data_IF_926459675734
#
_entry.id   IF_926459675734
#
_cell.length_a   1.000
_cell.length_b   1.000
_cell.length_c   1.000
_cell.angle_alpha   90.00
_cell.angle_beta   90.00
_cell.angle_gamma   90.00
#
_symmetry.space_group_name_H-M   'P 1'
#
loop_
_entity.id
_entity.type
_entity.pdbx_description
1 polymer ?
#
# COMPACT_ATOMS: atom_id res chain seq x y z
N UNK A 1 -39.19 10.30 0.16
CA UNK A 1 -39.12 11.17 -0.73
C UNK A 1 -39.82 12.20 -0.43
N UNK A 2 -41.20 13.02 0.17
CA UNK A 2 -41.97 13.71 0.26
C UNK A 2 -40.87 14.54 1.83
N UNK A 3 -41.18 13.67 2.73
CA UNK A 3 -41.25 14.17 4.02
C UNK A 3 -39.23 14.65 4.05
N UNK A 4 -38.69 14.61 3.03
CA UNK A 4 -36.96 14.63 3.33
C UNK A 4 -36.78 16.23 2.66
N UNK A 5 -37.71 16.53 1.45
CA UNK A 5 -37.68 18.19 0.75
C UNK A 5 -38.28 19.11 1.82
N UNK A 6 -38.80 18.36 3.51
CA UNK A 6 -39.54 19.58 4.18
C UNK A 6 -38.91 19.28 5.24
N UNK A 7 -37.77 18.90 5.19
CA UNK A 7 -36.84 18.69 6.40
C UNK A 7 -35.81 19.74 5.93
N UNK A 8 -35.57 19.95 5.01
CA UNK A 8 -34.66 21.09 4.39
C UNK A 8 -35.13 22.53 4.49
N UNK A 9 -36.85 22.43 4.50
CA UNK A 9 -37.14 23.78 4.16
C UNK A 9 -37.80 24.46 5.81
N UNK A 10 -38.00 23.53 6.51
CA UNK A 10 -38.68 23.38 7.63
C UNK A 10 -37.13 23.64 8.98
N UNK A 11 -36.40 23.61 8.54
CA UNK A 11 -35.03 23.69 10.13
C UNK A 11 -34.97 25.26 10.19
N UNK A 12 -35.80 26.04 9.39
CA UNK A 12 -35.86 27.51 9.49
C UNK A 12 -37.64 27.91 10.56
N UNK A 13 -38.36 27.05 10.06
CA UNK A 13 -39.60 26.98 11.25
C UNK A 13 -39.60 26.58 12.08
N UNK A 14 -40.42 26.65 13.64
CA UNK A 14 -40.72 25.85 14.45
C UNK A 14 -41.84 24.86 14.21
N UNK A 15 -41.30 23.95 13.83
CA UNK A 15 -42.25 22.38 13.75
C UNK A 15 -43.37 21.93 14.68
N UNK A 16 -43.29 22.93 15.99
CA UNK A 16 -43.97 22.86 17.29
C UNK A 16 -45.42 23.73 17.06
N UNK A 17 -45.44 24.07 15.80
CA UNK A 17 -46.63 25.44 15.61
C UNK A 17 -47.92 24.40 14.88
N UNK A 18 -47.57 23.14 14.05
CA UNK A 18 -48.57 22.11 13.34
C UNK A 18 -48.84 21.05 14.24
N UNK A 19 -49.54 21.02 15.21
CA UNK A 19 -49.83 19.35 15.85
C UNK A 19 -50.39 18.10 15.14
N UNK A 20 -51.18 18.70 14.01
CA UNK A 20 -51.83 18.09 13.15
C UNK A 20 -51.02 17.52 11.81
N UNK A 21 -49.68 18.07 11.71
CA UNK A 21 -48.77 17.62 10.89
C UNK A 21 -48.24 16.64 11.54
N UNK A 22 -47.58 16.67 13.07
CA UNK A 22 -46.71 15.84 13.74
C UNK A 22 -47.59 14.54 14.14
N UNK A 23 -48.82 14.80 14.47
CA UNK A 23 -49.84 13.65 13.99
C UNK A 23 -49.96 12.84 13.07
N UNK A 24 -50.27 13.42 11.78
CA UNK A 24 -50.10 13.13 10.62
C UNK A 24 -49.02 12.12 10.20
N UNK A 25 -47.80 12.65 10.27
CA UNK A 25 -46.23 12.47 10.36
C UNK A 25 -45.78 11.11 11.66
N UNK A 26 -46.83 10.78 12.61
CA UNK A 26 -46.47 9.93 13.34
C UNK A 26 -47.68 8.71 13.00
N UNK A 27 -48.36 8.84 12.00
CA UNK A 27 -49.18 7.34 11.72
C UNK A 27 -48.85 6.77 10.37
N UNK A 28 -47.55 7.40 9.75
CA UNK A 28 -46.99 6.33 9.26
C UNK A 28 -45.69 5.82 9.52
N UNK A 29 -46.20 3.87 9.34
CA UNK A 29 -45.01 3.20 10.33
C UNK A 29 -44.05 3.18 9.15
N UNK A 30 -43.05 3.70 9.71
CA UNK A 30 -41.28 3.99 9.16
C UNK A 30 -40.85 2.59 8.60
N UNK A 31 -41.08 2.20 7.24
CA UNK A 31 -40.03 1.00 6.58
C UNK A 31 -39.16 0.97 7.60
N UNK A 32 -38.50 0.27 7.99
CA UNK A 32 -37.22 -0.13 8.70
C UNK A 32 -36.13 0.33 8.33
N UNK A 33 -36.26 -0.56 6.96
CA UNK A 33 -35.44 -0.75 5.31
C UNK A 33 -35.04 0.92 5.12
N UNK A 34 -36.34 1.78 4.76
CA UNK A 34 -36.17 2.78 4.64
C UNK A 34 -35.14 3.92 5.65
N UNK A 35 -35.23 3.74 6.69
CA UNK A 35 -34.50 4.45 7.45
C UNK A 35 -33.09 4.35 7.81
N UNK A 36 -33.13 3.14 7.96
CA UNK A 36 -31.31 2.69 7.61
C UNK A 36 -30.66 3.21 6.25
N UNK A 37 -31.68 2.54 5.47
CA UNK A 37 -31.15 3.66 3.95
C UNK A 37 -30.58 5.23 3.88
N UNK A 38 -31.68 5.82 4.77
CA UNK A 38 -31.36 7.15 4.81
C UNK A 38 -30.61 8.09 5.78
N UNK A 39 -30.15 6.51 6.95
CA UNK A 39 -29.21 7.23 7.75
C UNK A 39 -27.73 6.70 7.08
N UNK A 40 -27.50 5.84 6.60
CA UNK A 40 -26.74 5.52 6.06
C UNK A 40 -26.00 6.01 4.72
N UNK A 41 -26.80 6.55 3.61
CA UNK A 41 -26.37 8.16 3.46
C UNK A 41 -26.37 9.01 3.92
N UNK A 42 -27.22 9.87 4.66
CA UNK A 42 -26.85 11.25 5.43
C UNK A 42 -25.69 11.13 6.68
N UNK A 43 -25.75 10.24 7.71
CA UNK A 43 -24.81 10.37 8.54
C UNK A 43 -23.49 9.35 8.41
N UNK A 44 -23.32 8.39 7.34
CA UNK A 44 -22.15 7.43 7.32
C UNK A 44 -22.13 8.06 5.76
N UNK A 45 -21.89 8.79 5.06
CA UNK A 45 -21.57 9.19 3.79
C UNK A 45 -21.68 8.35 2.80
N UNK A 46 -22.50 7.48 2.98
CA UNK A 46 -22.84 6.29 1.58
C UNK A 46 -23.40 6.82 0.28
N UNK A 47 -23.02 6.07 -0.47
CA UNK A 47 -23.88 5.78 -1.76
C UNK A 47 -25.07 5.44 -1.96
N UNK A 48 -26.83 5.70 -2.70
CA UNK A 48 -27.74 4.89 -2.37
C UNK A 48 -27.58 3.53 -2.75
N UNK A 49 -26.99 3.29 -3.71
CA UNK A 49 -26.72 1.60 -3.68
C UNK A 49 -25.66 1.08 -3.11
N UNK A 50 -25.07 1.67 -2.44
CA UNK A 50 -24.11 1.44 -0.72
C UNK A 50 -24.84 1.14 0.12
N UNK A 51 -25.96 2.00 0.35
CA UNK A 51 -26.38 2.04 1.96
C UNK A 51 -27.41 0.78 1.70
N UNK A 52 -28.44 0.77 0.32
CA UNK A 52 -29.08 -0.34 0.04
C UNK A 52 -28.45 -1.88 0.80
N UNK A 53 -27.45 -1.67 -0.17
CA UNK A 53 -26.44 -3.34 -0.19
C UNK A 53 -25.93 -2.99 1.90
N UNK A 54 -25.61 -2.11 2.38
CA UNK A 54 -24.99 -2.12 3.70
C UNK A 54 -26.74 -2.07 4.73
N UNK A 55 -27.21 -1.53 4.27
CA UNK A 55 -28.90 -1.70 4.95
C UNK A 55 -29.62 -3.29 5.25
N UNK A 56 -29.22 -3.85 4.69
CA UNK A 56 -29.38 -5.57 4.83
C UNK A 56 -28.87 -6.05 5.52
N UNK A 57 -27.48 -6.00 5.86
CA UNK A 57 -26.33 -6.17 7.33
C UNK A 57 -26.24 -5.82 8.52
N UNK A 58 -27.41 -5.08 8.45
CA UNK A 58 -27.39 -4.30 9.94
C UNK A 58 -28.85 -4.21 10.27
N UNK A 59 -29.10 -4.76 11.87
CA UNK A 59 -30.35 -4.31 12.13
C UNK A 59 -30.19 -3.06 13.01
N UNK A 60 -30.61 -2.06 13.13
CA UNK A 60 -30.51 -0.93 13.76
C UNK A 60 -32.46 0.16 13.61
N UNK A 61 -32.99 0.49 14.74
CA UNK A 61 -34.29 1.65 14.35
C UNK A 61 -34.08 2.89 14.46
N UNK A 62 -33.12 3.36 15.52
CA UNK A 62 -32.81 4.57 16.25
C UNK A 62 -31.42 4.44 15.89
N UNK A 63 -31.39 6.17 15.90
CA UNK A 63 -29.57 6.64 15.14
C UNK A 63 -28.62 6.63 16.68
N UNK A 64 -29.36 5.75 17.62
CA UNK A 64 -28.37 6.12 19.10
C UNK A 64 -27.65 5.68 19.29
N UNK A 65 -26.93 4.19 18.76
CA UNK A 65 -25.74 3.41 19.10
C UNK A 65 -24.95 3.56 17.64
N UNK A 66 -25.33 3.83 16.45
CA UNK A 66 -25.19 4.40 15.63
C UNK A 66 -24.02 5.58 15.53
N UNK A 67 -24.90 6.61 16.63
CA UNK A 67 -24.23 8.24 16.21
C UNK A 67 -23.14 8.04 17.24
N UNK A 68 -23.18 7.08 18.30
CA UNK A 68 -22.08 7.24 19.78
C UNK A 68 -20.60 6.20 18.41
N UNK A 69 -20.84 5.50 17.82
CA UNK A 69 -19.99 4.71 17.02
C UNK A 69 -19.09 5.86 16.03
N UNK A 70 -19.80 6.70 15.44
CA UNK A 70 -19.74 7.80 14.39
C UNK A 70 -18.74 9.10 15.68
N UNK A 71 -19.27 9.18 16.16
CA UNK A 71 -18.67 9.78 17.44
C UNK A 71 -17.27 9.71 18.14
N UNK A 72 -17.39 8.30 18.04
CA UNK A 72 -16.36 7.83 18.90
C UNK A 72 -14.87 8.02 17.82
N UNK A 73 -15.32 7.42 16.47
CA UNK A 73 -14.08 7.50 15.63
C UNK A 73 -13.37 9.31 15.20
N UNK A 74 -14.99 10.21 15.08
CA UNK A 74 -14.74 11.45 15.22
C UNK A 74 -13.84 11.95 16.03
N UNK A 75 -13.90 11.53 17.12
CA UNK A 75 -13.18 12.16 18.42
C UNK A 75 -12.01 11.56 18.61
N UNK A 76 -11.62 10.49 17.32
CA UNK A 76 -10.29 9.92 17.33
C UNK A 76 -9.75 10.67 16.10
N UNK A 77 -9.90 11.64 15.48
CA UNK A 77 -9.55 12.43 14.41
C UNK A 77 -9.63 12.07 12.78
N UNK A 78 -10.72 10.95 12.55
CA UNK A 78 -11.03 10.10 11.91
C UNK A 78 -11.54 10.87 10.63
N UNK A 79 -11.06 10.78 9.60
CA UNK A 79 -11.75 11.84 8.62
C UNK A 79 -13.05 11.16 8.17
N UNK A 80 -14.12 11.84 8.22
CA UNK A 80 -15.82 11.32 7.54
C UNK A 80 -15.24 10.15 6.26
N UNK A 81 -14.62 10.22 5.56
CA UNK A 81 -14.44 9.51 4.25
C UNK A 81 -13.61 7.95 4.52
N UNK A 82 -13.02 8.15 5.68
CA UNK A 82 -12.16 6.76 6.44
C UNK A 82 -13.54 5.99 7.42
N UNK A 83 -14.14 6.69 7.91
CA UNK A 83 -15.47 6.23 8.65
C UNK A 83 -16.28 5.73 8.12
N UNK A 84 -16.91 6.06 6.68
CA UNK A 84 -17.74 5.78 5.44
C UNK A 84 -17.09 4.23 5.07
N UNK A 85 -16.02 4.16 4.68
CA UNK A 85 -15.12 2.87 3.97
C UNK A 85 -15.49 1.70 5.56
N UNK A 86 -14.98 2.21 6.55
CA UNK A 86 -15.27 1.28 7.79
C UNK A 86 -16.54 0.83 7.95
N UNK A 87 -17.35 1.73 7.56
CA UNK A 87 -19.12 1.02 7.79
C UNK A 87 -19.27 0.14 6.64
N UNK A 88 -19.32 0.80 5.24
CA UNK A 88 -19.16 0.06 4.20
C UNK A 88 -18.81 -1.72 4.44
N UNK A 89 -17.82 -1.56 4.77
CA UNK A 89 -16.99 -2.75 5.17
C UNK A 89 -17.00 -3.23 6.09
N UNK A 90 -17.64 -3.51 7.21
CA UNK A 90 -17.88 -3.94 8.87
C UNK A 90 -18.97 -3.11 9.38
N UNK A 91 -20.13 -3.00 8.60
CA UNK A 91 -21.36 -2.52 8.95
C UNK A 91 -21.98 -2.58 9.91
N UNK A 92 -21.86 -4.16 10.41
CA UNK A 92 -22.31 -4.94 12.16
C UNK A 92 -21.85 -3.76 13.64
N UNK A 93 -20.50 -3.02 12.93
CA UNK A 93 -20.26 -1.87 13.94
C UNK A 93 -20.86 -0.56 14.65
N UNK A 94 -22.03 -0.48 13.72
CA UNK A 94 -22.76 0.30 14.16
C UNK A 94 -24.05 -0.13 15.03
N UNK A 95 -24.19 -1.41 15.67
CA UNK A 95 -24.21 -2.40 16.71
C UNK A 95 -23.60 -2.50 17.98
N UNK A 96 -22.10 -2.10 17.79
CA UNK A 96 -21.49 -2.19 18.81
C UNK A 96 -21.46 -2.20 20.08
N UNK A 97 -20.83 -2.33 21.51
CA UNK A 97 -21.12 -1.37 22.37
C UNK A 97 -19.57 -0.49 22.47
N UNK A 98 -19.91 1.20 22.51
CA UNK A 98 -18.71 1.79 22.06
C UNK A 98 -17.67 1.26 23.43
N UNK A 99 -18.08 2.02 24.67
CA UNK A 99 -17.44 1.42 25.78
C UNK A 99 -16.42 0.62 26.19
N UNK A 100 -17.59 -0.63 26.07
CA UNK A 100 -16.34 -1.87 26.03
C UNK A 100 -16.01 -2.68 24.95
N UNK A 101 -16.01 -2.59 23.76
CA UNK A 101 -15.42 -2.79 22.93
C UNK A 101 -14.78 -2.06 21.91
N UNK A 102 -14.93 -0.86 21.44
CA UNK A 102 -14.76 0.01 19.99
C UNK A 102 -13.34 1.01 21.07
N UNK A 103 -13.90 1.54 21.94
CA UNK A 103 -12.81 2.49 22.75
C UNK A 103 -11.60 1.82 23.10
N UNK A 104 -11.86 0.72 24.26
CA UNK A 104 -10.07 0.03 24.57
C UNK A 104 -9.37 0.10 23.60
N UNK A 105 -9.93 -0.58 22.44
CA UNK A 105 -8.55 -0.89 20.93
C UNK A 105 -8.56 0.42 20.25
N UNK A 106 -9.36 1.22 20.20
CA UNK A 106 -9.18 2.48 19.96
C UNK A 106 -7.71 3.41 20.58
N UNK A 107 -7.82 3.05 21.91
CA UNK A 107 -7.30 3.56 23.00
C UNK A 107 -5.76 2.73 22.77
N UNK A 108 -5.98 1.18 22.81
CA UNK A 108 -4.81 0.40 22.58
C UNK A 108 -3.70 0.92 21.48
N UNK A 109 -4.60 0.94 20.29
CA UNK A 109 -3.73 1.44 19.04
C UNK A 109 -2.64 2.57 19.14
N UNK A 110 -3.41 3.75 19.91
CA UNK A 110 -2.99 5.12 20.44
C UNK A 110 -1.74 4.97 21.47
N UNK A 111 -1.50 3.82 22.51
CA UNK A 111 -1.17 3.87 23.26
C UNK A 111 0.53 3.64 22.52
N UNK A 112 -0.06 2.19 21.52
CA UNK A 112 1.62 2.14 20.58
C UNK A 112 2.15 3.35 19.58
N UNK A 113 1.06 4.34 19.77
CA UNK A 113 1.93 5.31 18.85
C UNK A 113 0.89 5.15 17.77
N UNK A 114 -0.21 4.21 17.17
CA UNK A 114 -1.08 4.72 16.11
C UNK A 114 -2.42 5.15 16.12
N UNK A 115 -2.60 6.90 16.14
CA UNK A 115 -3.55 7.11 16.36
C UNK A 115 -4.10 8.30 14.79
N UNK A 116 -4.87 8.92 15.22
CA UNK A 116 -5.78 9.97 13.97
C UNK A 116 -5.62 9.54 12.37
N UNK A 117 -5.32 9.82 11.41
CA UNK A 117 -5.36 9.47 10.12
C UNK A 117 -4.98 8.09 9.66
N UNK A 118 -3.85 8.15 10.62
CA UNK A 118 -2.65 7.20 10.26
C UNK A 118 -3.83 5.66 10.86
N UNK A 119 -4.09 6.08 11.96
CA UNK A 119 -5.19 4.46 12.45
C UNK A 119 -6.62 4.62 11.26
N UNK A 120 -6.81 5.90 10.99
CA UNK A 120 -8.24 5.67 10.36
C UNK A 120 -8.08 5.02 8.94
N UNK A 121 -6.41 5.36 8.09
CA UNK A 121 -5.85 4.76 7.12
C UNK A 121 -6.00 3.05 7.21
N UNK A 122 -5.34 2.67 8.29
CA UNK A 122 -5.04 1.59 7.98
C UNK A 122 -6.61 0.68 8.58
N UNK A 123 -7.66 1.17 9.65
CA UNK A 123 -8.86 0.30 9.73
C UNK A 123 -9.86 0.84 8.31
N UNK A 124 -9.74 2.00 7.67
CA UNK A 124 -10.34 1.82 6.89
C UNK A 124 -10.17 0.71 5.53
N UNK A 125 -8.70 0.42 5.32
CA UNK A 125 -8.10 -0.52 4.29
C UNK A 125 -8.84 -1.75 4.65
N UNK A 126 -8.54 -2.40 6.23
CA UNK A 126 -9.40 -3.07 6.81
C UNK A 126 -9.90 -3.04 8.29
N UNK A 127 -11.23 -2.94 8.65
CA UNK A 127 -11.77 -2.73 9.69
C UNK A 127 -11.85 -4.16 10.43
N UNK A 128 -11.16 -5.55 9.88
CA UNK A 128 -11.72 -6.84 10.54
C UNK A 128 -10.89 -6.53 12.30
N UNK A 129 -9.34 -5.64 12.88
CA UNK A 129 -9.58 -5.65 13.97
C UNK A 129 -10.27 -4.93 15.31
N UNK A 130 -11.67 -4.18 14.26
CA UNK A 130 -12.02 -4.15 15.34
C UNK A 130 -13.68 -4.81 16.00
N UNK A 131 -13.47 -6.11 15.23
CA UNK A 131 -14.39 -7.21 15.41
C UNK A 131 -13.83 -8.05 16.03
N UNK A 132 -12.77 -8.34 16.22
CA UNK A 132 -11.49 -9.58 17.20
C UNK A 132 -11.75 -9.00 18.27
N UNK A 133 -11.59 -10.86 19.38
CA UNK A 133 -10.70 -9.60 20.54
C UNK A 133 -9.75 -8.92 20.94
N UNK A 134 -9.85 -7.80 21.63
CA UNK A 134 -8.40 -7.24 22.19
C UNK A 134 -7.45 -8.47 22.80
N UNK A 135 -8.09 -8.40 24.55
CA UNK A 135 -7.39 -9.64 25.32
C UNK A 135 -6.60 -10.79 24.92
N UNK A 136 -7.57 -11.30 24.05
CA UNK A 136 -7.44 -12.57 23.13
C UNK A 136 -6.69 -12.67 22.14
N UNK A 137 -6.53 -12.07 21.26
CA UNK A 137 -5.79 -11.77 19.94
C UNK A 137 -5.35 -10.38 19.51
N UNK A 138 -5.79 -9.19 19.77
CA UNK A 138 -4.73 -8.65 19.47
C UNK A 138 -3.40 -7.78 20.28
N UNK A 139 -3.36 -8.17 21.78
CA UNK A 139 -2.25 -7.96 22.25
C UNK A 139 -1.50 -9.06 22.34
N UNK A 140 -2.00 -10.10 22.61
CA UNK A 140 -0.42 -11.20 21.89
C UNK A 140 -0.36 -11.04 20.94
N UNK A 141 -0.89 -10.71 19.72
CA UNK A 141 -0.31 -10.79 18.46
C UNK A 141 0.55 -9.55 18.23
N UNK A 142 0.14 -8.48 19.16
CA UNK A 142 1.50 -7.17 19.16
C UNK A 142 2.68 -6.97 20.29
N UNK A 143 2.53 -8.68 21.27
CA UNK A 143 3.68 -8.62 22.56
C UNK A 143 4.48 -9.54 21.51
N UNK A 144 3.79 -10.60 20.76
CA UNK A 144 4.46 -11.13 19.42
C UNK A 144 5.67 -11.20 18.77
N UNK A 145 4.69 -9.51 18.29
CA UNK A 145 5.29 -8.90 17.25
C UNK A 145 6.95 -7.99 17.73
N UNK A 146 6.36 -7.31 18.82
CA UNK A 146 7.59 -6.81 20.13
C UNK A 146 8.63 -7.58 20.11
N UNK A 147 8.56 -8.78 21.01
CA UNK A 147 9.49 -9.96 20.94
C UNK A 147 10.45 -10.12 20.03
N UNK A 148 10.02 -9.50 18.61
CA UNK A 148 10.93 -9.71 17.26
C UNK A 148 11.12 -8.05 16.44
N UNK A 149 10.38 -7.21 16.95
CA UNK A 149 10.67 -6.31 16.56
C UNK A 149 11.03 -4.91 17.30
N UNK A 150 11.30 -5.18 18.84
CA UNK A 150 11.75 -4.61 19.88
C UNK A 150 11.40 -3.46 20.20
N UNK A 151 10.70 -3.09 18.96
CA UNK A 151 10.09 -1.32 19.03
C UNK A 151 8.75 -0.96 18.72
N UNK A 152 7.61 -0.43 19.62
CA UNK A 152 6.69 0.09 19.12
C UNK A 152 6.44 0.59 17.80
N UNK A 153 7.66 1.63 17.34
CA UNK A 153 7.61 2.02 16.23
C UNK A 153 7.62 1.28 14.43
N UNK A 154 8.29 0.14 14.98
CA UNK A 154 8.43 -1.17 14.36
C UNK A 154 7.14 -1.87 14.03
N UNK A 155 6.39 -2.38 15.38
CA UNK A 155 5.36 -3.03 15.51
C UNK A 155 4.65 -1.83 14.21
N UNK A 156 4.15 -0.66 14.83
CA UNK A 156 3.42 0.18 13.60
C UNK A 156 3.53 0.18 12.14
N UNK A 157 4.87 0.26 12.11
CA UNK A 157 5.39 0.34 10.85
C UNK A 157 4.72 -1.01 10.29
N UNK A 158 4.69 -2.37 10.73
CA UNK A 158 4.36 -3.59 10.33
C UNK A 158 2.60 -3.27 9.99
N UNK A 159 1.76 -2.65 11.25
CA UNK A 159 0.46 -2.31 10.85
C UNK A 159 0.13 -1.54 10.00
N UNK A 160 0.61 -0.42 9.85
CA UNK A 160 0.44 0.18 8.63
C UNK A 160 0.66 -0.65 7.50
N UNK A 161 1.22 -1.51 7.08
CA UNK A 161 1.72 -2.32 5.51
C UNK A 161 0.59 -3.43 5.83
N UNK A 162 0.42 -3.91 6.91
CA UNK A 162 -0.63 -4.76 6.94
C UNK A 162 -0.73 -5.46 8.31
N UNK A 163 -2.35 -5.00 8.20
CA UNK A 163 -3.09 -5.33 9.57
C UNK A 163 -3.74 -6.66 9.81
N UNK A 164 -3.58 -7.33 8.65
CA UNK A 164 -3.53 -8.70 8.82
C UNK A 164 -2.42 -9.48 9.61
N UNK A 165 -2.00 -9.13 9.71
CA UNK A 165 -0.51 -9.90 11.10
C UNK A 165 -1.42 -10.02 12.19
N UNK A 166 -2.31 -9.49 12.38
CA UNK A 166 -3.42 -9.20 14.15
C UNK A 166 -3.96 -10.99 13.96
N UNK A 167 -4.58 -11.45 12.63
CA UNK A 167 -5.24 -11.86 12.55
C UNK A 167 -4.96 -13.59 12.71
N UNK A 168 -5.87 -14.23 13.53
CA UNK A 168 -5.54 -16.00 14.34
C UNK A 168 -4.96 -16.78 12.99
N UNK A 169 -5.23 -16.80 11.73
CA UNK A 169 -4.82 -17.53 10.85
C UNK A 169 -3.58 -17.10 10.12
N UNK A 170 -3.22 -15.69 10.24
CA UNK A 170 -1.86 -15.54 9.53
C UNK A 170 -0.61 -15.62 11.25
N UNK A 171 -1.43 -15.63 11.88
CA UNK A 171 -0.60 -15.88 13.55
C UNK A 171 0.24 -17.36 13.50
N UNK A 172 -0.84 -18.36 12.75
CA UNK A 172 -0.28 -19.44 12.77
C UNK A 172 0.46 -19.71 11.62
N UNK A 173 1.22 -18.79 10.80
CA UNK A 173 2.15 -18.68 9.58
C UNK A 173 3.36 -18.44 10.49
N UNK A 174 3.03 -17.22 10.95
CA UNK A 174 4.27 -16.42 11.05
C UNK A 174 5.11 -16.77 12.00
N UNK A 175 5.56 -17.37 13.11
CA UNK A 175 6.37 -18.03 13.88
C UNK A 175 7.16 -19.18 12.91
N UNK A 176 6.35 -20.18 12.27
CA UNK A 176 6.92 -21.12 11.64
C UNK A 176 7.86 -20.54 10.14
N UNK A 177 7.04 -19.65 10.16
CA UNK A 177 7.62 -18.78 8.79
C UNK A 177 8.87 -18.39 9.09
N UNK A 178 9.25 -17.46 10.29
CA UNK A 178 10.02 -17.22 10.77
C UNK A 178 11.25 -18.16 11.28
N UNK A 179 11.30 -19.07 11.85
CA UNK A 179 11.75 -20.05 12.07
C UNK A 179 12.35 -20.91 11.17
N UNK A 180 11.74 -21.15 9.77
CA UNK A 180 12.27 -21.14 8.62
C UNK A 180 13.24 -20.39 8.01
N UNK A 181 13.39 -18.76 8.45
CA UNK A 181 14.33 -18.24 8.24
C UNK A 181 15.56 -18.58 8.85
N UNK A 182 15.85 -18.12 10.36
CA UNK A 182 16.53 -18.66 11.30
C UNK A 182 16.81 -20.26 11.05
N UNK A 183 16.43 -21.12 10.56
CA UNK A 183 16.76 -21.97 10.21
C UNK A 183 17.94 -22.26 9.02
N UNK A 184 18.13 -21.42 7.97
CA UNK A 184 19.01 -21.01 6.97
C UNK A 184 19.95 -19.95 7.28
N UNK A 185 19.84 -19.99 8.57
CA UNK A 185 21.13 -19.00 9.26
C UNK A 185 21.06 -17.23 8.74
N UNK A 186 19.70 -16.96 8.35
CA UNK A 186 19.28 -15.34 8.28
C UNK A 186 19.24 -14.60 9.63
N UNK A 187 20.06 -13.74 9.45
CA UNK A 187 19.87 -13.06 10.85
C UNK A 187 18.62 -12.29 11.07
N UNK A 188 18.54 -12.36 12.52
CA UNK A 188 17.27 -11.93 13.42
C UNK A 188 16.99 -10.16 12.93
N UNK A 189 18.10 -9.70 12.96
CA UNK A 189 18.06 -7.92 12.00
C UNK A 189 17.32 -8.49 10.64
N UNK A 190 18.16 -9.19 10.09
CA UNK A 190 17.57 -8.84 8.38
C UNK A 190 15.84 -9.53 8.00
N UNK A 191 15.47 -10.86 9.08
CA UNK A 191 14.36 -11.29 9.35
C UNK A 191 13.11 -9.73 9.81
N UNK A 192 13.93 -9.17 10.97
CA UNK A 192 13.01 -7.79 11.41
C UNK A 192 12.98 -6.87 10.53
N UNK A 193 13.95 -6.60 9.80
CA UNK A 193 13.72 -5.27 8.82
C UNK A 193 12.75 -5.90 7.66
N UNK A 194 13.26 -6.85 7.20
CA UNK A 194 12.22 -7.84 6.30
C UNK A 194 10.66 -8.18 6.47
N UNK A 195 10.23 -8.42 7.96
CA UNK A 195 9.07 -7.90 8.50
C UNK A 195 8.43 -6.74 8.36
N UNK A 196 9.65 -5.97 9.11
CA UNK A 196 8.92 -4.35 9.01
C UNK A 196 8.63 -3.45 7.72
N UNK A 197 9.36 -4.22 6.42
CA UNK A 197 9.08 -3.85 4.86
C UNK A 197 8.22 -4.11 4.66
N UNK A 198 8.04 -5.49 4.48
CA UNK A 198 7.16 -6.19 3.90
C UNK A 198 6.18 -7.58 4.24
N UNK A 199 5.39 -7.16 5.80
CA UNK A 199 4.92 -8.11 6.24
C UNK A 199 4.46 -9.71 5.51
N UNK A 200 3.66 -9.32 4.46
CA UNK A 200 2.98 -9.97 3.89
C UNK A 200 3.79 -11.09 3.39
N UNK A 201 5.17 -10.97 3.19
CA UNK A 201 5.59 -12.22 2.56
C UNK A 201 5.86 -13.57 3.49
N UNK A 202 5.66 -13.31 4.67
CA UNK A 202 5.29 -13.76 6.20
C UNK A 202 4.14 -14.60 6.04
N UNK A 203 2.89 -14.23 5.43
CA UNK A 203 1.28 -14.84 6.05
C UNK A 203 1.41 -15.71 4.69
N UNK A 204 2.36 -16.01 4.11
CA UNK A 204 1.90 -17.31 3.48
C UNK A 204 2.15 -18.48 3.92
N UNK A 205 1.28 -19.44 3.27
CA UNK A 205 1.44 -21.19 4.16
C UNK A 205 3.47 -21.72 3.75
N UNK A 206 3.07 -22.37 5.36
CA UNK A 206 4.40 -22.33 5.93
C UNK A 206 4.90 -23.29 4.52
N UNK A 207 4.62 -24.38 3.88
CA UNK A 207 4.96 -25.06 2.60
C UNK A 207 5.62 -24.51 1.81
N UNK A 208 5.04 -23.47 1.18
CA UNK A 208 4.77 -22.58 0.36
C UNK A 208 5.89 -21.68 0.45
N UNK A 209 6.31 -21.18 1.69
CA UNK A 209 7.40 -20.20 2.38
C UNK A 209 8.68 -21.16 2.23
N UNK A 210 8.52 -22.19 2.49
CA UNK A 210 10.09 -22.92 2.76
C UNK A 210 10.52 -23.46 1.34
N UNK A 211 9.61 -23.68 0.15
CA UNK A 211 10.13 -23.88 -1.66
C UNK A 211 10.22 -22.45 -1.45
N UNK A 212 10.02 -21.32 -1.37
CA UNK A 212 10.72 -20.21 -1.59
C UNK A 212 12.29 -19.90 -0.95
N UNK A 213 12.56 -20.29 0.00
CA UNK A 213 13.67 -20.49 0.55
C UNK A 213 14.17 -20.99 0.27
N UNK A 214 14.51 -22.45 -0.02
CA UNK A 214 14.72 -23.10 -0.88
C UNK A 214 15.52 -22.58 -1.99
N UNK A 215 14.44 -22.50 -2.83
CA UNK A 215 14.71 -21.86 -4.36
C UNK A 215 15.96 -21.11 -4.60
N UNK A 216 15.70 -19.81 -3.75
CA UNK A 216 16.79 -18.76 -3.52
C UNK A 216 18.05 -19.34 -2.54
N UNK A 217 18.00 -20.45 -2.01
CA UNK A 217 19.37 -21.07 -1.63
C UNK A 217 20.13 -21.89 -2.85
N UNK A 218 19.19 -22.10 -3.86
CA UNK A 218 19.66 -22.65 -4.96
C UNK A 218 20.18 -21.77 -6.14
N UNK A 219 20.18 -20.81 -5.59
CA UNK A 219 20.65 -19.60 -6.48
C UNK A 219 21.75 -19.09 -5.93
N UNK A 220 22.34 -20.13 -4.79
CA UNK A 220 23.52 -19.50 -4.12
C UNK A 220 24.07 -18.21 -3.09
N UNK A 221 22.92 -17.43 -3.17
CA UNK A 221 22.52 -16.29 -2.64
C UNK A 221 22.95 -16.87 -0.28
N UNK A 222 24.00 -15.63 0.07
CA UNK A 222 24.28 -15.81 1.10
C UNK A 222 23.29 -15.27 2.04
N UNK A 223 22.43 -16.42 3.21
CA UNK A 223 21.09 -15.81 3.68
C UNK A 223 21.89 -15.01 4.90
N UNK A 224 22.95 -14.42 5.09
CA UNK A 224 23.46 -13.61 6.00
C UNK A 224 23.58 -12.48 5.45
N UNK A 225 23.55 -11.93 4.06
CA UNK A 225 23.32 -10.84 3.52
C UNK A 225 21.94 -10.29 3.11
N UNK A 226 21.41 -9.07 3.14
CA UNK A 226 19.97 -8.31 3.23
C UNK A 226 19.52 -8.76 1.74
N UNK A 227 20.33 -9.17 1.10
CA UNK A 227 20.12 -9.39 -1.14
C UNK A 227 19.52 -11.09 -0.53
N UNK A 228 19.65 -11.61 0.18
CA UNK A 228 19.13 -12.82 0.54
C UNK A 228 17.44 -12.85 0.38
N UNK A 229 17.38 -11.65 1.62
CA UNK A 229 15.82 -11.47 2.10
C UNK A 229 15.11 -10.73 0.69
N UNK A 230 15.76 -9.70 -0.04
CA UNK A 230 15.04 -8.93 -0.93
C UNK A 230 14.62 -10.14 -2.31
N UNK A 231 15.71 -11.05 -2.60
CA UNK A 231 15.39 -12.24 -3.42
C UNK A 231 13.71 -12.75 -3.10
N UNK A 232 14.00 -13.56 -2.15
CA UNK A 232 12.85 -14.06 -0.90
C UNK A 232 11.61 -13.33 -1.37
N UNK A 233 11.65 -12.23 -0.87
CA UNK A 233 10.51 -10.94 -0.65
C UNK A 233 9.96 -11.22 -2.38
N UNK A 234 11.05 -10.89 -3.13
CA UNK A 234 10.56 -10.83 -4.42
C UNK A 234 9.69 -12.30 -5.48
N UNK A 235 9.79 -13.34 -4.53
CA UNK A 235 9.74 -14.53 -5.10
C UNK A 235 8.31 -14.77 -4.22
N UNK A 236 8.56 -14.11 -3.09
CA UNK A 236 6.99 -14.28 -2.57
C UNK A 236 6.35 -13.47 -2.62
N UNK A 237 6.45 -12.73 -3.84
CA UNK A 237 5.74 -11.40 -4.66
C UNK A 237 4.55 -12.07 -5.58
N UNK A 238 4.87 -13.11 -6.35
CA UNK A 238 4.70 -13.51 -7.21
C UNK A 238 3.99 -15.01 -7.15
N UNK A 239 3.47 -15.26 -8.60
CA UNK A 239 3.37 -16.88 -9.35
C UNK A 239 4.54 -17.48 -9.76
N UNK A 240 4.40 -18.72 -10.28
CA UNK A 240 5.88 -19.14 -10.95
C UNK A 240 5.45 -18.60 -12.73
N UNK A 241 4.36 -18.80 -12.52
CA UNK A 241 4.07 -18.22 -14.14
C UNK A 241 4.35 -16.79 -14.47
N UNK A 242 3.65 -15.84 -12.95
CA UNK A 242 4.46 -14.70 -13.68
C UNK A 242 6.25 -14.39 -13.14
N UNK A 243 6.56 -15.02 -12.39
CA UNK A 243 8.19 -15.57 -12.75
C UNK A 243 8.61 -15.84 -14.28
N UNK A 244 8.03 -16.49 -14.85
CA UNK A 244 8.54 -17.21 -16.00
C UNK A 244 8.51 -16.33 -17.13
N UNK A 245 7.32 -15.68 -16.82
CA UNK A 245 7.18 -14.29 -17.74
C UNK A 245 8.13 -13.27 -18.00
N UNK A 246 8.36 -13.06 -16.60
CA UNK A 246 9.85 -11.60 -16.01
C UNK A 246 10.94 -12.12 -16.55
N UNK A 247 11.20 -13.18 -16.34
CA UNK A 247 12.48 -13.98 -16.58
C UNK A 247 12.63 -13.94 -18.42
N UNK A 248 11.45 -14.45 -18.91
CA UNK A 248 11.08 -14.53 -20.33
C UNK A 248 11.38 -13.08 -21.09
N UNK A 249 10.79 -12.14 -20.53
CA UNK A 249 11.30 -10.63 -21.06
C UNK A 249 12.68 -10.56 -21.13
N UNK A 250 13.50 -10.86 -20.66
CA UNK A 250 15.09 -10.57 -20.88
C UNK A 250 15.39 -11.17 -21.61
N UNK A 251 15.09 -12.94 -21.91
CA UNK A 251 15.35 -13.54 -23.19
C UNK A 251 15.11 -12.53 -24.43
N UNK A 252 13.80 -12.17 -24.31
CA UNK A 252 13.69 -11.58 -25.91
C UNK A 252 14.53 -10.26 -25.82
N UNK A 253 15.32 -9.56 -25.05
CA UNK A 253 16.65 -8.94 -24.99
C UNK A 253 18.29 -9.36 -25.21
N UNK A 254 18.35 -10.90 -25.42
CA UNK A 254 19.07 -11.46 -25.78
C UNK A 254 20.35 -11.87 -24.17
N UNK A 255 19.27 -11.64 -23.20
CA UNK A 255 19.97 -12.47 -21.98
C UNK A 255 19.90 -13.68 -22.12
N UNK A 256 21.27 -14.79 -21.62
CA UNK A 256 20.93 -15.76 -20.97
C UNK A 256 20.70 -16.42 -19.65
N UNK A 257 20.05 -17.45 -19.78
CA UNK A 257 19.59 -18.01 -17.77
C UNK A 257 20.74 -17.27 -16.80
N UNK A 258 22.00 -17.33 -17.16
CA UNK A 258 22.39 -17.15 -15.96
C UNK A 258 22.82 -15.58 -15.94
N UNK A 259 22.75 -15.18 -16.73
CA UNK A 259 22.70 -13.28 -16.78
C UNK A 259 21.59 -12.85 -16.04
N UNK A 260 20.30 -13.60 -16.62
CA UNK A 260 19.45 -13.12 -16.21
C UNK A 260 19.11 -13.50 -14.38
N UNK A 261 19.91 -15.11 -13.75
CA UNK A 261 20.32 -15.20 -12.66
C UNK A 261 21.03 -14.00 -11.98
N UNK A 262 22.29 -13.57 -12.24
CA UNK A 262 23.27 -12.78 -11.88
C UNK A 262 22.52 -11.26 -11.53
N UNK A 263 21.63 -11.11 -12.73
CA UNK A 263 21.28 -9.57 -12.20
C UNK A 263 19.84 -9.79 -11.58
N UNK A 264 19.12 -10.85 -11.34
CA UNK A 264 18.16 -11.23 -9.90
C UNK A 264 18.96 -11.10 -8.78
N UNK A 265 20.27 -11.40 -8.54
CA UNK A 265 21.01 -11.53 -7.58
C UNK A 265 21.25 -10.36 -7.13
N UNK A 266 21.86 -9.19 -7.94
CA UNK A 266 21.99 -8.16 -8.08
C UNK A 266 20.98 -7.31 -7.46
N UNK A 267 20.54 -7.47 -8.17
CA UNK A 267 18.90 -6.33 -7.79
C UNK A 267 17.25 -7.13 -8.01
N UNK A 268 17.09 -7.37 -7.20
CA UNK A 268 15.89 -8.35 -7.03
C UNK A 268 14.61 -7.48 -7.29
N UNK A 269 14.71 -6.23 -7.00
CA UNK A 269 13.30 -4.77 -7.49
C UNK A 269 13.78 -4.51 -9.15
N UNK A 270 14.33 -4.67 -9.87
CA UNK A 270 13.60 -4.55 -10.89
C UNK A 270 13.12 -5.94 -11.59
N UNK A 271 12.76 -6.92 -11.29
CA UNK A 271 11.71 -8.02 -11.22
C UNK A 271 10.60 -7.67 -10.88
N UNK A 272 9.91 -6.26 -10.09
CA UNK A 272 8.76 -5.93 -9.52
C UNK A 272 7.65 -5.57 -10.44
N UNK A 273 8.29 -5.17 -11.56
CA UNK A 273 7.25 -4.53 -12.89
C UNK A 273 6.70 -5.79 -13.49
N UNK A 274 5.41 -5.29 -13.84
CA UNK A 274 4.66 -5.98 -15.17
C UNK A 274 5.50 -6.32 -16.18
N UNK A 275 5.39 -7.59 -16.99
CA UNK A 275 5.48 -7.43 -18.50
C UNK A 275 5.69 -6.49 -19.29
N UNK A 276 4.80 -5.78 -19.48
CA UNK A 276 4.24 -4.80 -20.37
C UNK A 276 5.47 -3.47 -19.83
N UNK A 277 5.84 -3.38 -18.49
CA UNK A 277 6.64 -2.17 -18.49
C UNK A 277 7.72 -2.51 -17.88
N UNK A 278 8.16 -3.43 -18.47
CA UNK A 278 9.44 -4.23 -18.50
C UNK A 278 9.84 -4.43 -19.69
N UNK A 279 8.91 -4.41 -20.88
CA UNK A 279 9.09 -4.19 -21.93
C UNK A 279 9.28 -3.31 -22.91
N UNK A 280 8.58 -2.01 -21.89
CA UNK A 280 8.43 -0.88 -22.74
C UNK A 280 9.90 0.03 -21.70
N UNK A 281 10.26 -0.43 -20.60
CA UNK A 281 11.66 0.20 -19.80
C UNK A 281 13.11 -0.23 -20.77
N UNK A 282 13.00 -1.57 -21.39
CA UNK A 282 13.95 -1.87 -22.20
C UNK A 282 13.95 -1.49 -23.94
N UNK A 283 12.43 -1.50 -24.50
CA UNK A 283 12.73 -0.96 -25.56
C UNK A 283 13.15 0.15 -25.19
N UNK A 284 12.85 1.23 -24.43
CA UNK A 284 12.99 3.01 -24.45
C UNK A 284 15.29 3.14 -23.76
N UNK A 285 15.32 1.93 -23.21
CA UNK A 285 17.07 2.06 -22.96
C UNK A 285 17.35 1.33 -24.16
N UNK A 286 17.13 0.33 -25.03
CA UNK A 286 17.71 -0.30 -25.82
C UNK A 286 17.67 0.78 -27.23
N UNK A 287 16.34 0.75 -27.48
CA UNK A 287 15.96 1.14 -28.58
C UNK A 287 16.13 3.01 -28.82
N UNK A 288 15.32 3.67 -27.90
CA UNK A 288 15.50 5.17 -27.93
C UNK A 288 16.98 5.68 -27.07
N UNK A 289 17.37 5.00 -26.16
CA UNK A 289 19.05 5.35 -26.02
C UNK A 289 19.86 4.95 -26.64
N UNK A 290 19.62 3.70 -26.94
CA UNK A 290 20.67 3.04 -28.10
C UNK A 290 21.53 2.11 -26.78
N UNK A 291 20.93 2.12 -25.49
CA UNK A 291 22.09 1.26 -24.29
C UNK A 291 22.32 -0.44 -25.51
N UNK A 292 23.12 -0.81 -25.15
CA UNK A 292 23.24 -2.33 -25.30
C UNK A 292 22.87 -3.15 -24.02
N UNK A 293 21.86 -4.09 -24.30
CA UNK A 293 21.29 -4.89 -23.38
C UNK A 293 22.61 -5.09 -22.13
N UNK A 294 23.87 -5.90 -22.83
CA UNK A 294 24.56 -6.64 -21.36
C UNK A 294 25.03 -5.07 -20.62
N UNK A 295 24.83 -4.16 -21.32
CA UNK A 295 25.33 -2.42 -20.52
C UNK A 295 24.38 -2.76 -18.84
N UNK A 296 23.04 -2.41 -19.66
CA UNK A 296 21.70 -2.53 -18.52
C UNK A 296 22.05 -3.88 -17.92
N UNK A 297 22.51 -5.04 -18.14
CA UNK A 297 22.50 -6.26 -17.01
C UNK A 297 23.63 -6.10 -16.28
N UNK A 298 24.92 -5.24 -16.59
CA UNK A 298 26.20 -4.52 -15.59
C UNK A 298 25.61 -3.63 -14.63
N UNK A 299 23.97 -2.96 -14.71
CA UNK A 299 23.94 -2.20 -14.00
C UNK A 299 22.41 -1.89 -14.05
N UNK A 300 21.42 -3.30 -13.42
CA UNK A 300 20.06 -3.19 -13.53
C UNK A 300 19.01 -2.87 -12.87
N UNK A 301 19.83 -1.85 -11.79
CA UNK A 301 19.30 -0.60 -11.10
C UNK A 301 18.71 0.56 -12.08
N UNK A 302 19.07 0.71 -13.21
CA UNK A 302 18.39 1.73 -14.08
C UNK A 302 17.06 1.55 -14.38
N UNK A 303 16.42 -0.32 -15.05
CA UNK A 303 15.46 -0.56 -14.63
C UNK A 303 14.40 -0.01 -13.78
N UNK A 304 14.82 0.31 -12.66
CA UNK A 304 14.15 0.59 -11.29
C UNK A 304 13.62 1.67 -11.36
N UNK A 305 14.51 3.08 -12.06
CA UNK A 305 14.19 3.84 -12.41
C UNK A 305 12.73 4.38 -12.99
N UNK A 306 11.95 6.18 -12.47
CA UNK A 306 10.66 6.14 -13.01
C UNK A 306 10.82 6.52 -14.41
N UNK A 307 10.08 6.33 -15.23
CA UNK A 307 10.33 6.74 -16.51
C UNK A 307 10.04 8.34 -16.65
N UNK A 308 9.07 8.79 -16.29
CA UNK A 308 8.61 9.94 -16.37
C UNK A 308 9.40 11.45 -15.63
N UNK A 309 9.87 11.15 -14.56
CA UNK A 309 10.70 11.65 -13.12
C UNK A 309 12.34 11.40 -13.27
N UNK A 310 12.98 10.48 -14.07
CA UNK A 310 14.37 9.94 -14.41
C UNK A 310 14.86 9.94 -15.67
N UNK A 311 13.92 8.73 -16.39
CA UNK A 311 15.02 8.43 -17.80
C UNK A 311 14.56 8.99 -18.65
N UNK A 312 13.09 9.76 -18.90
CA UNK A 312 12.51 10.47 -19.93
C UNK A 312 13.32 11.96 -19.83
N UNK A 313 13.14 12.59 -18.68
CA UNK A 313 13.90 13.53 -19.08
C UNK A 313 15.70 14.00 -18.73
N UNK A 314 16.10 12.81 -18.40
CA UNK A 314 17.46 12.80 -18.61
C UNK A 314 17.77 12.29 -20.27
N UNK A 315 17.13 12.00 -20.68
CA UNK A 315 17.50 11.58 -22.29
C UNK A 315 16.94 12.94 -22.91
N UNK A 316 15.67 13.32 -22.60
CA UNK A 316 15.57 14.85 -23.53
C UNK A 316 16.70 15.99 -22.99
N UNK A 317 17.39 15.85 -21.91
CA UNK A 317 18.45 16.74 -21.81
C UNK A 317 19.68 16.40 -22.67
N UNK A 318 19.85 14.78 -22.92
CA UNK A 318 21.17 14.59 -23.22
C UNK A 318 20.84 14.98 -24.79
N UNK A 319 19.51 14.53 -25.28
CA UNK A 319 18.90 15.06 -26.98
C UNK A 319 19.34 16.36 -27.48
N UNK A 320 18.74 17.66 -26.55
CA UNK A 320 19.05 18.45 -26.67
C UNK A 320 20.28 19.48 -26.58
N UNK A 321 21.38 18.60 -25.83
CA UNK A 321 22.91 19.38 -25.83
C UNK A 321 23.11 18.82 -27.00
N UNK A 322 22.88 17.05 -27.66
CA UNK A 322 23.41 16.63 -28.85
C UNK A 322 23.46 17.98 -29.69
N UNK A 323 21.72 17.93 -29.84
CA UNK A 323 21.17 18.86 -31.04
C UNK A 323 21.97 20.42 -31.29
N UNK A 324 22.41 20.70 -30.13
CA UNK A 324 22.91 22.01 -29.85
C UNK A 324 24.69 21.50 -30.12
N UNK A 325 25.57 20.69 -30.39
CA UNK A 325 26.71 20.41 -30.26
C UNK A 325 27.34 20.83 -29.35
N UNK A 326 26.65 20.18 -27.99
CA UNK A 326 27.63 20.73 -26.73
C UNK A 326 28.16 19.47 -26.64
N UNK A 327 27.54 18.50 -26.64
CA UNK A 327 28.11 17.46 -25.82
C UNK A 327 28.64 16.28 -27.13
N UNK A 328 29.34 15.36 -27.49
CA UNK A 328 29.72 14.48 -27.96
C UNK A 328 28.16 13.06 -28.80
N UNK A 329 28.24 12.88 -29.85
CA UNK A 329 27.29 11.99 -30.23
C UNK A 329 27.18 10.22 -29.33
N UNK A 330 28.44 10.26 -28.99
CA UNK A 330 29.07 8.79 -28.60
C UNK A 330 29.49 9.28 -27.13
N UNK A 331 28.23 9.97 -26.32
CA UNK A 331 28.15 9.84 -24.95
C UNK A 331 28.50 8.46 -24.33
N UNK A 332 29.41 8.23 -23.16
CA UNK A 332 29.58 7.04 -22.28
C UNK A 332 28.06 6.60 -21.14
N UNK A 333 26.93 6.37 -22.46
CA UNK A 333 25.82 5.99 -21.85
C UNK A 333 25.53 4.80 -20.37
N UNK A 334 26.72 4.13 -20.18
CA UNK A 334 26.99 3.88 -18.80
C UNK A 334 26.93 4.84 -17.93
N UNK A 335 27.63 5.76 -18.11
CA UNK A 335 27.89 6.84 -16.77
C UNK A 335 26.80 8.08 -16.91
N UNK A 336 26.09 7.73 -18.27
CA UNK A 336 24.61 8.82 -18.42
C UNK A 336 23.93 8.13 -17.27
N UNK A 337 23.76 6.54 -17.34
CA UNK A 337 22.54 5.73 -16.61
C UNK A 337 22.74 5.82 -15.08
N UNK A 338 24.18 5.74 -14.79
CA UNK A 338 24.88 5.89 -12.97
C UNK A 338 24.62 6.80 -12.45
N UNK A 339 24.88 7.71 -12.90
CA UNK A 339 24.58 9.32 -12.40
C UNK A 339 23.57 9.56 -11.64
N UNK A 340 24.00 9.81 -9.84
CA UNK A 340 23.31 10.63 -8.92
C UNK A 340 22.28 11.52 -9.68
N UNK A 341 21.08 12.16 -9.10
CA UNK A 341 20.43 13.35 -9.31
C UNK A 341 21.10 14.55 -9.10
N UNK A 342 21.84 14.65 -8.50
CA UNK A 342 22.55 15.95 -8.47
C UNK A 342 23.82 16.03 -9.50
N UNK A 343 24.57 14.69 -9.60
CA UNK A 343 25.85 14.71 -10.36
C UNK A 343 25.16 15.11 -11.78
N UNK A 344 23.75 14.43 -12.04
CA UNK A 344 23.26 14.74 -13.59
C UNK A 344 23.53 16.08 -13.67
N UNK A 345 22.33 16.93 -12.91
CA UNK A 345 21.87 17.98 -12.68
C UNK A 345 23.66 18.70 -12.63
N UNK A 346 24.02 19.03 -11.88
CA UNK A 346 25.76 19.72 -12.37
C UNK A 346 26.22 19.46 -13.53
N UNK A 347 26.47 18.56 -13.94
CA UNK A 347 27.06 18.31 -15.38
C UNK A 347 26.65 18.10 -16.68
N UNK A 348 25.08 18.24 -16.77
CA UNK A 348 24.60 18.31 -17.89
C UNK A 348 23.35 19.35 -17.78
N UNK A 349 23.05 19.94 -16.79
CA UNK A 349 21.79 21.24 -17.00
C UNK A 349 22.80 21.93 -16.40
N UNK A 350 23.19 22.37 -15.24
CA UNK A 350 23.30 23.54 -14.54
C UNK A 350 24.96 24.04 -15.54
N UNK A 351 25.32 23.59 -16.12
CA UNK A 351 26.95 23.70 -16.74
C UNK A 351 26.73 24.10 -17.95
N UNK A 352 25.13 24.11 -18.71
CA UNK A 352 25.04 24.66 -19.75
C UNK A 352 23.76 25.27 -19.77
N UNK A 353 23.10 25.77 -18.63
CA UNK A 353 22.15 26.40 -18.60
C UNK A 353 22.59 27.86 -19.05
N UNK A 354 23.70 28.45 -19.26
CA UNK A 354 23.43 30.10 -19.80
C UNK A 354 23.96 29.75 -21.29
N UNK A 355 24.27 28.90 -22.14
CA UNK A 355 23.63 28.20 -23.49
C UNK A 355 22.67 27.60 -23.81
N UNK A 356 22.07 27.11 -23.00
CA UNK A 356 20.45 26.22 -23.27
C UNK A 356 19.73 26.64 -22.19
N UNK A 357 19.46 27.77 -21.69
CA UNK A 357 18.41 28.27 -20.73
C UNK A 357 17.08 27.26 -20.04
N UNK A 358 16.73 27.09 -21.68
CA UNK A 358 15.84 25.36 -21.39
C UNK A 358 16.03 24.19 -20.70
N UNK A 359 16.78 24.39 -20.42
CA UNK A 359 17.31 22.62 -20.00
C UNK A 359 17.03 22.65 -18.66
N UNK A 360 16.70 23.57 -17.54
CA UNK A 360 16.15 23.25 -16.63
C UNK A 360 14.37 23.05 -16.57
N UNK A 361 13.97 23.50 -17.39
CA UNK A 361 12.52 22.88 -17.88
C UNK A 361 12.56 21.74 -18.29
N UNK A 362 13.38 20.96 -19.54
CA UNK A 362 13.49 20.23 -20.07
C UNK A 362 13.73 19.08 -18.95
N UNK A 363 14.51 19.39 -17.94
CA UNK A 363 15.15 18.24 -16.75
C UNK A 363 13.95 18.16 -16.00
N UNK A 364 13.17 19.02 -15.68
CA UNK A 364 11.71 19.13 -14.68
C UNK A 364 10.75 18.57 -15.55
N UNK A 365 10.77 17.58 -16.98
CA UNK A 365 9.36 17.19 -17.63
C UNK A 365 8.80 18.05 -17.79
N UNK A 366 9.06 20.00 -18.02
CA UNK A 366 7.95 20.48 -18.54
C UNK A 366 7.88 21.40 -19.82
#
# INVERSE_FOLDING_TARGET
MFRFICNKVFLKQDINKYPSLIRFLSNYPINPNSFRVSYLINSCGLSEEKAISVSEKVQFQTPTKPDLVLNLFKNHDFPDTHISKIIEKLPKLLQYDVDKTLKPKLEYFQSLGLSGPDLAKVLSSDPLPLSISLEEQIKPSVDYLKSILQTDSNVVSVLKRSVWVLMEKTQKSLAPNIEVLQSHGVPDSNISKLLVTHPRSFLRSVQRFKEIVEEVKKMEADPTKYVFCKMFQRLASMSESSKEVKFGVFKKWGWSDDMILSVFKACPDCFAFSESTLMMKMDFLVHKMGCDPLLIAKNPEVLTYSMEKKLVPRYSVIQTLMSNGLVPKDLNKARLLTLSNQGFLEKFVTKFENEVPELVNVYQGK
#
